data_IF_150334693496
#
_entry.id   IF_150334693496
#
_cell.length_a   1.000
_cell.length_b   1.000
_cell.length_c   1.000
_cell.angle_alpha   90.00
_cell.angle_beta   90.00
_cell.angle_gamma   90.00
#
_symmetry.space_group_name_H-M   'P 1'
#
loop_
_entity.id
_entity.type
_entity.pdbx_description
1 polymer ?
#
# COMPACT_ATOMS: atom_id res chain seq x y z
N UNK A 1 6.17 -14.49 1.22
CA UNK A 1 5.51 -13.67 0.35
C UNK A 1 4.56 -12.72 2.35
N UNK A 2 4.22 -11.54 2.08
CA UNK A 2 3.10 -11.18 3.09
C UNK A 2 1.80 -11.89 2.54
N UNK A 3 1.29 -12.27 3.59
CA UNK A 3 0.37 -13.28 3.50
C UNK A 3 -1.20 -12.77 3.13
N UNK A 4 -1.63 -12.73 1.84
CA UNK A 4 -2.73 -11.71 1.20
C UNK A 4 -3.76 -11.56 1.84
N UNK A 5 -3.81 -11.59 3.41
CA UNK A 5 -4.95 -11.61 4.54
C UNK A 5 -5.24 -10.49 5.33
N UNK A 6 -4.68 -8.98 4.66
CA UNK A 6 -4.74 -7.98 5.92
C UNK A 6 -4.58 -6.54 5.02
N UNK A 7 -4.65 -6.66 3.56
CA UNK A 7 -5.03 -5.61 2.82
C UNK A 7 -6.12 -4.75 2.75
N UNK A 8 -6.95 -3.89 3.92
CA UNK A 8 -7.89 -3.22 3.60
C UNK A 8 -8.02 -1.51 2.67
N UNK A 9 -8.88 -1.23 2.28
CA UNK A 9 -8.91 -0.61 1.34
C UNK A 9 -8.54 1.07 1.96
N UNK A 10 -9.02 0.97 3.23
CA UNK A 10 -9.11 2.06 3.98
C UNK A 10 -8.33 2.43 4.92
N UNK A 11 -7.00 1.39 4.76
CA UNK A 11 -5.67 0.96 5.84
C UNK A 11 -4.87 1.78 5.03
N UNK A 12 -4.07 2.44 5.74
CA UNK A 12 -2.50 2.50 4.61
C UNK A 12 -1.57 1.81 4.53
N UNK A 13 -1.32 1.85 2.83
CA UNK A 13 -0.26 0.91 2.42
C UNK A 13 0.86 0.12 3.57
N UNK A 14 0.48 -1.45 3.65
CA UNK A 14 1.20 -1.69 4.83
C UNK A 14 2.91 -2.16 4.27
N UNK A 15 3.32 -1.31 5.45
CA UNK A 15 4.99 -1.02 4.98
C UNK A 15 5.63 -2.41 5.52
N UNK A 16 6.70 -2.97 4.45
CA UNK A 16 7.76 -3.80 4.58
C UNK A 16 8.34 -3.19 5.71
N UNK A 17 8.70 -4.20 6.79
CA UNK A 17 9.58 -4.35 8.47
C UNK A 17 10.85 -4.52 7.24
N UNK A 18 11.84 -3.34 7.96
CA UNK A 18 12.70 -3.71 7.71
C UNK A 18 13.89 -4.79 7.77
N UNK A 19 14.78 -5.41 7.41
CA UNK A 19 15.47 -6.10 7.45
C UNK A 19 16.40 -6.28 8.89
N UNK A 20 16.34 -6.97 9.79
CA UNK A 20 16.87 -6.98 10.84
C UNK A 20 17.71 -8.05 11.25
N UNK A 21 19.21 -8.01 11.65
CA UNK A 21 20.15 -8.68 11.55
C UNK A 21 20.05 -9.38 12.80
N UNK A 22 19.64 -8.83 14.00
CA UNK A 22 19.29 -9.92 15.14
C UNK A 22 18.10 -10.85 15.34
N UNK A 23 17.17 -10.58 14.43
CA UNK A 23 16.10 -11.07 14.28
C UNK A 23 16.43 -12.02 13.58
N UNK A 24 17.25 -12.31 12.11
CA UNK A 24 17.66 -13.30 11.63
C UNK A 24 18.34 -14.26 12.21
N UNK A 25 19.39 -13.62 12.82
CA UNK A 25 20.26 -14.55 14.00
C UNK A 25 19.79 -15.18 14.73
N UNK A 26 18.94 -15.02 15.36
CA UNK A 26 17.48 -15.71 16.71
C UNK A 26 16.96 -16.60 15.71
N UNK A 27 16.71 -16.31 14.63
CA UNK A 27 16.50 -17.34 13.64
C UNK A 27 17.28 -18.59 13.20
N UNK A 28 17.84 -18.04 13.08
CA UNK A 28 18.92 -19.67 12.53
C UNK A 28 19.11 -20.19 14.05
N UNK A 29 19.30 -19.25 15.13
CA UNK A 29 19.25 -20.82 16.62
C UNK A 29 18.12 -21.55 16.68
N UNK A 30 16.62 -21.40 15.87
CA UNK A 30 15.56 -22.50 15.82
C UNK A 30 15.96 -23.33 14.62
N UNK A 31 15.99 -22.45 13.73
CA UNK A 31 15.98 -23.46 12.30
C UNK A 31 17.27 -24.10 12.17
N UNK A 32 18.22 -24.01 12.57
CA UNK A 32 19.81 -24.41 12.81
C UNK A 32 20.51 -23.45 11.97
N UNK A 33 21.88 -23.75 12.27
CA UNK A 33 23.18 -23.12 11.27
C UNK A 33 23.25 -23.70 10.39
N UNK A 34 24.04 -23.34 9.29
CA UNK A 34 24.48 -24.01 8.52
C UNK A 34 25.54 -24.74 9.30
N UNK A 35 26.10 -26.28 9.07
CA UNK A 35 26.73 -26.67 9.55
C UNK A 35 28.53 -26.86 9.39
N UNK A 36 28.59 -25.42 9.41
CA UNK A 36 29.97 -24.58 9.99
C UNK A 36 30.23 -24.54 11.03
N UNK A 37 31.39 -25.03 11.27
CA UNK A 37 32.33 -25.40 12.76
C UNK A 37 32.99 -23.99 12.97
N UNK A 38 32.62 -23.01 13.84
CA UNK A 38 33.05 -21.53 13.99
C UNK A 38 32.14 -20.79 14.58
N UNK A 39 32.74 -19.51 14.72
CA UNK A 39 31.68 -18.47 14.85
C UNK A 39 31.07 -17.80 13.72
N UNK A 40 30.03 -18.44 13.04
CA UNK A 40 28.82 -17.96 12.03
C UNK A 40 28.15 -17.01 12.37
N UNK A 41 27.87 -16.58 13.90
CA UNK A 41 27.26 -15.00 13.92
C UNK A 41 28.02 -13.99 13.81
N UNK A 42 29.64 -13.89 13.65
CA UNK A 42 30.15 -13.14 13.26
C UNK A 42 30.67 -12.76 12.11
N UNK A 43 30.78 -14.10 11.15
CA UNK A 43 30.49 -14.24 9.54
C UNK A 43 29.49 -13.58 9.24
N UNK A 44 28.38 -14.02 9.47
CA UNK A 44 26.56 -13.31 9.15
C UNK A 44 26.95 -12.06 9.42
N UNK A 45 27.24 -10.79 10.52
CA UNK A 45 27.37 -9.73 10.65
C UNK A 45 28.46 -9.29 9.45
N UNK A 46 29.62 -9.89 9.64
CA UNK A 46 30.36 -9.31 8.53
C UNK A 46 29.70 -9.23 6.98
N UNK A 47 29.09 -10.37 6.41
CA UNK A 47 28.29 -10.51 5.32
C UNK A 47 27.51 -9.22 5.04
N UNK A 48 26.82 -8.90 5.93
CA UNK A 48 25.18 -7.93 5.58
C UNK A 48 25.81 -6.74 6.62
N UNK A 49 27.05 -6.49 6.51
CA UNK A 49 27.44 -4.84 6.84
C UNK A 49 28.59 -4.69 5.90
N UNK A 50 29.48 -5.86 5.28
CA UNK A 50 30.39 -5.20 4.23
C UNK A 50 30.39 -5.84 2.93
N UNK A 51 29.01 -6.61 3.28
CA UNK A 51 29.26 -7.25 1.35
C UNK A 51 28.45 -6.62 0.36
N UNK A 52 28.98 -6.07 -0.65
CA UNK A 52 28.39 -4.90 -1.55
C UNK A 52 27.07 -5.62 -1.96
N UNK A 53 27.50 -7.01 -2.67
CA UNK A 53 26.21 -7.59 -2.81
C UNK A 53 25.20 -8.05 -1.95
N UNK A 54 25.32 -8.09 -0.95
CA UNK A 54 23.96 -8.46 -0.31
C UNK A 54 23.23 -6.71 -0.21
N UNK A 55 24.13 -5.94 0.12
CA UNK A 55 23.61 -4.36 0.41
C UNK A 55 22.69 -4.04 -0.89
N UNK A 56 23.40 -4.02 -2.14
CA UNK A 56 22.78 -4.09 -3.64
C UNK A 56 21.74 -5.22 -3.78
N UNK A 57 21.49 -6.56 -3.16
CA UNK A 57 20.29 -7.26 -3.47
C UNK A 57 19.36 -7.02 -2.31
N UNK A 58 19.53 -6.85 -1.05
CA UNK A 58 18.74 -6.57 -0.13
C UNK A 58 17.63 -5.24 -0.66
N UNK A 59 18.44 -3.71 -1.16
CA UNK A 59 17.76 -2.74 -1.49
C UNK A 59 17.06 -3.23 -2.71
N UNK A 60 17.47 -3.79 -3.48
CA UNK A 60 16.22 -3.90 -5.04
C UNK A 60 15.61 -5.01 -4.34
N UNK A 61 15.34 -6.33 -3.29
CA UNK A 61 14.71 -7.01 -2.61
C UNK A 61 13.53 -5.80 -2.08
N UNK A 62 13.63 -5.27 -1.03
CA UNK A 62 12.94 -4.44 -0.16
C UNK A 62 12.09 -3.38 -1.57
N UNK A 63 13.05 -2.48 -2.43
CA UNK A 63 12.21 -2.21 -3.57
C UNK A 63 10.99 -3.03 -4.38
N UNK A 64 11.49 -4.28 -4.84
CA UNK A 64 10.52 -4.88 -5.34
C UNK A 64 9.11 -5.23 -3.97
N UNK A 65 9.69 -5.46 -3.14
CA UNK A 65 7.98 -5.71 -2.15
C UNK A 65 7.58 -4.89 -2.29
N UNK A 66 8.13 -3.55 -1.74
CA UNK A 66 7.37 -2.71 -1.83
C UNK A 66 6.43 -2.10 -3.29
N UNK A 67 7.13 -2.45 -4.13
CA UNK A 67 6.08 -2.12 -5.56
C UNK A 67 4.98 -3.37 -5.24
N UNK A 68 5.44 -4.35 -5.11
CA UNK A 68 4.47 -5.68 -5.18
C UNK A 68 3.19 -5.36 -3.92
N UNK A 69 3.56 -4.99 -2.70
CA UNK A 69 2.77 -4.35 -1.82
C UNK A 69 1.87 -3.28 -2.06
N UNK A 70 2.60 -2.41 -2.94
CA UNK A 70 1.47 -1.29 -3.22
C UNK A 70 0.34 -1.16 -4.33
N UNK A 71 1.12 -2.93 -5.31
CA UNK A 71 0.58 -2.75 -6.18
C UNK A 71 -0.88 -3.97 -5.83
N UNK A 72 -0.63 -4.82 -4.77
CA UNK A 72 -1.70 -5.45 -4.11
C UNK A 72 -2.90 -4.72 -3.65
N UNK A 73 -2.36 -3.16 -2.90
CA UNK A 73 -3.28 -2.43 -2.54
C UNK A 73 -4.41 -1.82 -3.20
N UNK A 74 -3.34 -1.55 -4.19
CA UNK A 74 -4.40 -0.44 -5.39
C UNK A 74 -5.37 -1.92 -6.01
N UNK A 75 -4.72 -2.99 -6.41
CA UNK A 75 -5.80 -3.96 -6.64
C UNK A 75 -6.92 -4.31 -5.50
N UNK A 76 -6.41 -4.44 -4.23
CA UNK A 76 -7.62 -3.90 -2.74
C UNK A 76 -9.01 -2.98 -3.42
N UNK A 77 -8.38 -1.87 -3.79
CA UNK A 77 -9.22 -0.86 -3.67
C UNK A 77 -10.09 -0.76 -5.11
N UNK A 78 -9.69 -1.19 -6.01
CA UNK A 78 -10.19 -1.60 -7.90
C UNK A 78 -11.04 -2.29 -7.18
N UNK A 79 -11.12 -3.51 -6.72
CA UNK A 79 -12.24 -4.51 -6.24
C UNK A 79 -12.75 -4.55 -5.11
N UNK A 80 -12.78 -3.63 -4.36
CA UNK A 80 -13.96 -2.98 -2.94
C UNK A 80 -14.88 -2.58 -3.55
N UNK A 81 -16.44 -2.96 -2.53
CA UNK A 81 -17.22 -2.36 -3.08
C UNK A 81 -17.71 -1.20 -2.34
N UNK A 82 -17.77 -0.37 -2.69
CA UNK A 82 -18.07 1.15 -1.74
C UNK A 82 -19.56 2.24 -1.77
N UNK A 83 -19.93 0.61 -1.14
CA UNK A 83 -21.50 1.19 -1.15
C UNK A 83 -21.93 2.04 0.14
N UNK A 84 -23.11 2.47 0.18
CA UNK A 84 -23.61 3.57 1.13
C UNK A 84 -23.30 2.65 2.38
N UNK A 85 -23.79 1.29 2.84
CA UNK A 85 -23.87 0.98 3.86
C UNK A 85 -22.57 0.59 4.89
N UNK A 86 -21.73 0.48 3.75
CA UNK A 86 -19.97 0.34 4.26
C UNK A 86 -19.32 1.88 4.18
N UNK A 87 -19.53 2.49 3.88
CA UNK A 87 -18.79 3.93 3.99
C UNK A 87 -19.89 4.42 5.38
N UNK A 88 -21.32 4.34 5.90
CA UNK A 88 -21.71 4.66 6.89
C UNK A 88 -21.30 3.86 7.84
N UNK A 89 -20.42 2.87 8.28
CA UNK A 89 -19.83 2.10 8.88
C UNK A 89 -17.83 2.97 9.76
N UNK A 90 -17.84 4.17 8.23
CA UNK A 90 -16.39 4.85 8.47
C UNK A 90 -16.75 5.87 8.86
N UNK A 91 -15.37 6.40 9.59
CA UNK A 91 -15.49 7.79 9.62
C UNK A 91 -15.57 8.60 8.21
N UNK A 92 -15.90 9.85 8.15
CA UNK A 92 -15.83 11.05 7.38
C UNK A 92 -13.79 11.09 7.17
N UNK A 93 -13.56 11.16 8.04
CA UNK A 93 -12.00 11.29 7.77
C UNK A 93 -11.31 10.13 7.39
N UNK A 94 -11.84 8.95 7.27
CA UNK A 94 -10.90 7.93 6.43
C UNK A 94 -11.54 7.68 5.18
N UNK A 95 -12.91 8.21 4.95
CA UNK A 95 -13.40 8.43 3.80
C UNK A 95 -12.72 9.67 2.80
N UNK A 96 -12.14 10.71 3.25
CA UNK A 96 -11.95 11.92 3.02
C UNK A 96 -10.34 11.53 2.31
N UNK A 97 -9.55 10.56 3.54
CA UNK A 97 -8.39 10.14 3.07
C UNK A 97 -8.00 9.29 1.93
N UNK A 98 -9.06 8.12 2.01
CA UNK A 98 -9.16 7.10 1.06
C UNK A 98 -9.44 8.01 -0.63
N UNK A 99 -10.55 8.91 -0.51
CA UNK A 99 -10.38 10.08 -1.80
C UNK A 99 -9.25 10.68 -1.60
N UNK A 100 -8.88 11.02 -0.83
CA UNK A 100 -7.70 11.94 -1.27
C UNK A 100 -6.34 11.21 -2.11
N UNK A 101 -6.19 9.94 -1.04
CA UNK A 101 -5.27 8.55 -1.71
C UNK A 101 -5.80 8.23 -3.35
N UNK A 102 -6.61 8.17 -3.34
CA UNK A 102 -7.28 7.78 -5.06
C UNK A 102 -7.21 8.99 -6.06
N UNK A 103 -7.51 10.20 -5.69
CA UNK A 103 -7.06 11.49 -6.51
C UNK A 103 -5.61 12.08 -6.54
N UNK A 104 -4.66 11.59 -5.63
CA UNK A 104 -3.17 11.99 -5.83
C UNK A 104 -2.55 11.00 -6.77
N UNK A 105 -3.48 9.69 -6.71
CA UNK A 105 -2.63 8.38 -7.39
C UNK A 105 -3.42 8.58 -9.22
N UNK A 106 -4.47 8.70 -8.99
CA UNK A 106 -4.78 9.09 -10.75
C UNK A 106 -4.32 10.10 -11.38
N UNK A 107 -4.08 11.80 -10.58
CA UNK A 107 -3.28 12.13 -10.87
C UNK A 107 -1.68 11.81 -11.20
N UNK A 108 -0.60 11.20 -10.59
CA UNK A 108 0.54 10.71 -10.77
C UNK A 108 0.96 9.69 -12.08
N UNK A 109 -0.35 8.84 -12.26
CA UNK A 109 -0.38 7.75 -13.25
C UNK A 109 -0.89 8.18 -14.69
N UNK A 110 -1.24 9.15 -14.94
CA UNK A 110 -1.54 10.00 -16.24
C UNK A 110 -2.15 8.92 -17.29
N UNK A 111 -2.58 8.33 -17.88
CA UNK A 111 -2.85 6.93 -18.75
C UNK A 111 -3.40 6.20 -18.54
N UNK A 112 -3.80 5.32 -17.22
CA UNK A 112 -4.53 4.25 -16.97
C UNK A 112 -5.13 4.01 -15.74
N UNK A 113 -6.04 5.22 -15.58
CA UNK A 113 -6.83 5.22 -14.21
C UNK A 113 -8.43 4.94 -13.94
N UNK A 114 -8.95 4.73 -15.64
CA UNK A 114 -10.10 4.35 -15.17
C UNK A 114 -11.16 3.72 -14.31
N UNK A 115 -10.39 2.51 -13.78
CA UNK A 115 -10.88 2.01 -12.45
C UNK A 115 -10.75 2.53 -11.13
N UNK A 116 -9.66 3.62 -11.24
CA UNK A 116 -9.70 4.32 -9.91
C UNK A 116 -10.54 5.85 -9.84
N UNK A 117 -10.94 6.22 -11.43
CA UNK A 117 -11.67 6.92 -11.37
C UNK A 117 -13.25 6.78 -11.03
N UNK A 118 -13.65 5.29 -11.39
CA UNK A 118 -14.36 4.55 -11.44
C UNK A 118 -15.33 4.26 -9.99
N UNK A 119 -13.92 4.08 -9.31
CA UNK A 119 -14.26 3.90 -7.63
C UNK A 119 -14.01 5.12 -6.99
N UNK A 120 -13.38 6.39 -7.17
CA UNK A 120 -13.71 7.60 -7.08
C UNK A 120 -15.30 8.23 -7.16
N UNK A 121 -15.53 8.38 -8.14
CA UNK A 121 -16.75 8.41 -8.49
C UNK A 121 -18.20 7.45 -7.53
N UNK A 122 -17.84 6.34 -8.02
CA UNK A 122 -18.72 5.10 -7.09
C UNK A 122 -18.87 5.26 -5.21
N UNK A 123 -17.63 6.24 -4.59
CA UNK A 123 -17.46 6.52 -3.22
C UNK A 123 -18.11 7.77 -3.12
N UNK A 124 -18.07 8.78 -4.41
CA UNK A 124 -18.69 10.29 -4.16
C UNK A 124 -20.00 10.05 -4.54
N UNK A 125 -20.60 9.39 -4.97
CA UNK A 125 -22.47 9.26 -5.42
C UNK A 125 -22.97 8.42 -3.97
N UNK A 126 -21.68 7.81 -3.16
CA UNK A 126 -22.69 7.25 -2.07
C UNK A 126 -22.39 7.58 -0.60
N UNK A 127 -21.35 8.60 -0.60
CA UNK A 127 -21.69 9.37 0.62
C UNK A 127 -22.53 10.16 1.01
N UNK A 128 -22.86 10.98 1.89
CA UNK A 128 -23.90 11.76 2.08
C UNK A 128 -23.77 13.04 1.87
N UNK A 129 -24.84 13.77 1.45
CA UNK A 129 -25.19 15.04 1.14
C UNK A 129 -24.17 16.29 1.63
N UNK A 130 -24.13 15.77 2.75
CA UNK A 130 -22.93 17.05 4.08
C UNK A 130 -21.85 16.95 3.43
N UNK A 131 -21.25 15.51 3.51
CA UNK A 131 -19.84 15.05 3.36
C UNK A 131 -19.87 15.85 1.66
N UNK A 132 -20.53 15.31 1.05
CA UNK A 132 -20.80 15.69 -0.26
C UNK A 132 -20.47 17.06 -0.86
N UNK A 133 -21.28 17.55 0.06
CA UNK A 133 -21.02 19.58 -0.71
C UNK A 133 -19.66 19.78 -0.29
N UNK A 134 -19.17 19.19 0.84
CA UNK A 134 -17.68 19.69 1.23
C UNK A 134 -17.04 19.35 0.20
N UNK A 135 -16.76 17.59 0.01
CA UNK A 135 -16.02 17.29 -0.74
C UNK A 135 -15.96 17.79 -2.54
N UNK A 136 -16.90 17.65 -3.01
CA UNK A 136 -17.11 18.94 -4.04
C UNK A 136 -16.76 20.72 -4.33
N UNK A 137 -16.57 21.22 -2.77
CA UNK A 137 -15.88 22.49 -2.87
C UNK A 137 -14.49 22.48 -3.41
N UNK A 138 -13.77 21.14 -3.46
CA UNK A 138 -12.36 21.17 -3.73
C UNK A 138 -12.73 20.77 -5.00
N UNK A 139 -11.94 21.57 -6.09
CA UNK A 139 -11.20 21.32 -7.53
C UNK A 139 -11.35 20.07 -7.92
N UNK A 140 -10.54 19.04 -7.06
CA UNK A 140 -9.65 18.08 -7.30
C UNK A 140 -10.87 17.00 -7.50
N UNK A 141 -11.81 17.18 -6.45
CA UNK A 141 -13.04 16.20 -6.39
C UNK A 141 -13.93 16.14 -7.70
N UNK A 142 -14.02 17.49 -7.76
CA UNK A 142 -15.09 17.93 -9.04
C UNK A 142 -14.64 17.96 -10.62
N UNK A 143 -13.43 18.10 -10.54
CA UNK A 143 -12.67 17.40 -11.71
C UNK A 143 -12.84 16.12 -11.84
N UNK A 144 -13.00 15.44 -11.33
CA UNK A 144 -12.87 14.24 -11.44
C UNK A 144 -14.25 13.60 -11.65
N UNK A 145 -15.74 14.40 -11.03
CA UNK A 145 -16.72 14.05 -11.19
C UNK A 145 -17.09 14.31 -12.65
N UNK A 146 -16.51 15.99 -13.16
CA UNK A 146 -16.95 16.25 -14.48
C UNK A 146 -16.79 15.81 -15.33
N UNK A 147 -15.25 15.06 -15.14
CA UNK A 147 -14.48 14.04 -16.70
C UNK A 147 -15.47 12.70 -17.15
N UNK A 148 -16.06 12.05 -16.14
CA UNK A 148 -17.15 11.24 -15.98
C UNK A 148 -18.05 11.04 -16.61
N UNK A 149 -18.64 12.65 -17.00
CA UNK A 149 -20.01 12.85 -17.93
C UNK A 149 -19.51 12.82 -19.21
N UNK A 150 -18.61 12.81 -19.76
CA UNK A 150 -18.20 13.35 -21.23
C UNK A 150 -17.82 11.74 -21.62
N UNK A 151 -17.65 10.50 -21.21
CA UNK A 151 -17.59 8.85 -21.91
C UNK A 151 -18.93 8.15 -21.78
#
# INVERSE_FOLDING_TARGET
MPLKREICPFQTVPQMRPFSLEQFLTSLKHFGHPGIKGDWQSLYRQFVTHSPNFIGWLRRRQTDIERQIRLEHMESICNSNFSSQILAERSQVEIVDLLMKLANRIKQLERQHLQLQHQLQSILSSVDDELKVVLLSNPTFRNVSEKGKIE
#
